data_IF_598409346835
#
_entry.id   IF_598409346835
#
_cell.length_a   1.000
_cell.length_b   1.000
_cell.length_c   1.000
_cell.angle_alpha   90.00
_cell.angle_beta   90.00
_cell.angle_gamma   90.00
#
_symmetry.space_group_name_H-M   'P 1'
#
loop_
_entity.id
_entity.type
_entity.pdbx_description
1 polymer ?
#
# COMPACT_ATOMS: atom_id res chain seq x y z
N UNK A 1 8.62 -2.11 2.29
CA UNK A 1 8.75 -3.38 1.65
C UNK A 1 8.66 -4.36 2.70
N UNK A 2 7.88 -5.54 1.93
CA UNK A 2 7.73 -7.01 2.70
C UNK A 2 8.97 -7.61 1.92
N UNK A 3 9.05 -8.98 2.88
CA UNK A 3 10.47 -9.81 2.66
C UNK A 3 9.14 -10.94 3.31
N UNK A 4 9.93 -12.06 2.49
CA UNK A 4 9.43 -13.79 2.89
C UNK A 4 10.18 -14.49 2.34
N UNK A 5 11.14 -15.23 2.99
CA UNK A 5 11.85 -16.48 2.74
C UNK A 5 11.42 -17.88 1.84
N UNK A 6 11.33 -17.86 1.21
CA UNK A 6 10.46 -19.44 0.36
C UNK A 6 11.17 -20.57 1.21
N UNK A 7 10.41 -21.28 1.36
CA UNK A 7 10.19 -22.64 2.20
C UNK A 7 10.61 -23.37 1.65
N UNK A 8 11.07 -23.28 0.59
CA UNK A 8 11.91 -24.53 0.15
C UNK A 8 13.37 -23.85 -0.24
N UNK A 9 13.89 -23.01 0.27
CA UNK A 9 15.26 -22.37 0.31
C UNK A 9 16.20 -22.96 0.60
N UNK A 10 17.07 -23.31 -0.53
CA UNK A 10 18.58 -24.13 -0.24
C UNK A 10 19.67 -23.14 0.92
N UNK A 11 19.60 -21.71 1.08
CA UNK A 11 19.78 -21.03 1.41
C UNK A 11 19.30 -19.92 2.26
N UNK A 12 18.60 -20.61 3.20
CA UNK A 12 17.79 -20.18 4.10
C UNK A 12 18.31 -19.50 5.54
N UNK A 13 19.49 -20.14 6.10
CA UNK A 13 20.47 -18.99 7.00
C UNK A 13 20.85 -17.87 6.50
N UNK A 14 21.47 -17.86 5.24
CA UNK A 14 22.07 -16.33 4.67
C UNK A 14 20.65 -15.52 4.47
N UNK A 15 20.13 -15.98 4.03
CA UNK A 15 18.63 -15.44 3.88
C UNK A 15 18.01 -14.34 5.55
N UNK A 16 17.86 -15.37 6.58
CA UNK A 16 17.83 -14.92 7.84
C UNK A 16 18.64 -13.97 7.88
N UNK A 17 20.03 -14.24 7.73
CA UNK A 17 20.99 -12.79 8.13
C UNK A 17 20.50 -11.51 7.50
N UNK A 18 20.56 -11.73 6.07
CA UNK A 18 19.85 -10.81 5.33
C UNK A 18 19.00 -9.88 5.85
N UNK A 19 17.77 -10.68 5.92
CA UNK A 19 16.60 -9.87 6.37
C UNK A 19 17.01 -9.43 8.08
N UNK A 20 17.31 -9.90 8.81
CA UNK A 20 17.39 -9.35 10.13
C UNK A 20 18.90 -8.03 9.89
N UNK A 21 19.66 -7.71 8.74
CA UNK A 21 20.02 -6.46 7.84
C UNK A 21 19.33 -5.47 7.85
N UNK A 22 18.24 -5.92 6.85
CA UNK A 22 17.16 -5.62 6.51
C UNK A 22 16.65 -4.78 7.49
N UNK A 23 16.06 -5.09 8.82
CA UNK A 23 15.47 -4.94 10.15
C UNK A 23 16.08 -3.76 11.00
N UNK A 24 17.32 -3.63 10.58
CA UNK A 24 18.42 -3.31 11.19
C UNK A 24 18.17 -1.30 11.08
N UNK A 25 18.51 -0.49 12.26
CA UNK A 25 18.56 0.86 12.09
C UNK A 25 19.53 1.39 10.66
N UNK A 26 20.57 0.69 10.60
CA UNK A 26 21.39 0.75 9.39
C UNK A 26 20.98 0.94 7.87
N UNK A 27 20.14 0.23 7.80
CA UNK A 27 19.18 -0.07 6.47
C UNK A 27 17.99 0.67 6.88
N UNK A 28 17.39 1.02 7.91
CA UNK A 28 16.47 1.89 7.96
C UNK A 28 16.56 2.86 7.70
N UNK A 29 17.75 4.24 7.91
CA UNK A 29 18.44 5.24 8.02
C UNK A 29 18.74 5.12 5.83
N UNK A 30 19.33 4.33 5.72
CA UNK A 30 19.44 4.03 4.21
C UNK A 30 18.31 4.20 3.13
N UNK A 31 17.24 3.19 3.30
CA UNK A 31 16.02 2.76 2.74
C UNK A 31 15.09 4.43 2.27
N UNK A 32 15.37 5.45 3.70
CA UNK A 32 14.21 6.41 4.04
C UNK A 32 15.49 7.81 3.45
N UNK A 33 16.40 8.05 3.41
CA UNK A 33 17.18 8.59 2.98
C UNK A 33 18.19 8.71 1.89
N UNK A 34 18.21 7.60 1.11
CA UNK A 34 18.66 7.20 -0.07
C UNK A 34 17.86 7.14 -1.26
N UNK A 35 16.49 7.00 -0.60
CA UNK A 35 15.38 6.71 -1.26
C UNK A 35 14.40 7.69 -1.19
N UNK A 36 14.72 8.77 -1.81
CA UNK A 36 13.23 9.63 -1.45
C UNK A 36 12.01 9.15 -2.06
N UNK A 37 11.22 9.34 -0.95
CA UNK A 37 9.33 9.20 -0.90
C UNK A 37 9.37 7.60 -0.38
N UNK A 38 10.09 7.04 0.20
CA UNK A 38 10.19 5.47 0.64
C UNK A 38 10.20 5.58 2.15
N UNK A 39 9.50 5.12 2.94
CA UNK A 39 9.92 5.23 4.41
C UNK A 39 9.56 4.02 5.37
N UNK A 40 10.60 3.40 5.37
CA UNK A 40 10.71 2.35 6.82
C UNK A 40 9.28 2.55 7.22
N UNK A 41 9.08 1.11 8.11
CA UNK A 41 8.37 0.63 9.02
C UNK A 41 8.78 0.67 10.18
N UNK A 42 10.32 0.57 10.27
CA UNK A 42 10.99 0.73 11.71
C UNK A 42 10.35 1.04 12.59
N UNK A 43 10.90 0.87 13.69
CA UNK A 43 10.27 2.05 15.08
C UNK A 43 11.65 2.25 15.64
N UNK A 44 12.87 2.48 15.10
CA UNK A 44 13.85 2.93 14.81
C UNK A 44 13.56 4.42 15.05
N UNK A 45 14.43 5.57 15.59
CA UNK A 45 14.93 7.42 15.25
C UNK A 45 15.48 7.22 14.12
N UNK A 46 14.46 7.77 13.00
CA UNK A 46 15.46 8.25 11.70
C UNK A 46 15.47 9.52 11.26
N UNK A 47 15.99 10.20 11.20
CA UNK A 47 15.77 11.79 10.59
C UNK A 47 15.92 11.58 9.21
N UNK A 48 14.43 12.31 9.07
CA UNK A 48 14.15 12.06 7.57
C UNK A 48 14.80 13.50 7.00
N UNK A 49 15.87 13.39 5.85
CA UNK A 49 16.64 14.56 5.53
C UNK A 49 16.01 15.25 4.44
N UNK A 50 15.33 15.02 3.71
CA UNK A 50 14.41 15.60 2.33
C UNK A 50 13.22 16.10 2.54
N UNK A 51 13.16 17.60 2.67
CA UNK A 51 11.83 18.66 2.82
C UNK A 51 10.55 17.80 2.35
N UNK A 52 10.32 17.27 1.09
CA UNK A 52 9.26 16.92 0.49
C UNK A 52 8.82 15.89 1.57
N UNK A 53 10.16 14.98 1.45
CA UNK A 53 10.01 13.54 2.17
C UNK A 53 9.19 13.93 3.81
N UNK A 54 9.73 14.65 3.93
CA UNK A 54 9.34 15.30 5.59
C UNK A 54 7.77 16.14 5.33
N UNK A 55 7.78 16.13 4.65
CA UNK A 55 6.22 17.15 4.76
C UNK A 55 5.25 15.70 4.29
N UNK A 56 5.27 14.88 3.30
CA UNK A 56 4.88 13.73 3.08
C UNK A 56 4.96 13.27 4.47
N UNK A 57 5.78 12.54 5.39
CA UNK A 57 5.79 11.66 6.36
C UNK A 57 4.58 12.41 7.72
N UNK A 58 4.71 13.69 7.77
CA UNK A 58 3.62 14.58 8.72
C UNK A 58 2.48 14.08 8.76
N UNK A 59 1.71 14.02 7.09
CA UNK A 59 0.56 13.93 6.86
C UNK A 59 0.37 12.65 7.62
N UNK A 60 1.01 11.92 7.76
CA UNK A 60 0.22 10.76 8.82
C UNK A 60 -0.36 11.12 10.31
N UNK A 61 0.76 12.05 10.78
CA UNK A 61 -0.23 12.89 11.70
C UNK A 61 -1.11 13.50 11.90
N UNK A 62 -1.25 13.77 10.78
CA UNK A 62 -2.61 14.55 10.07
C UNK A 62 -3.80 14.61 9.80
N UNK A 63 -3.61 12.65 8.92
CA UNK A 63 -4.81 12.65 7.98
C UNK A 63 -5.01 11.03 8.75
N UNK A 64 -6.25 11.07 8.55
CA UNK A 64 -6.84 9.55 9.05
C UNK A 64 -5.90 8.52 8.08
N UNK A 65 -6.02 7.07 8.33
CA UNK A 65 -5.50 6.26 7.39
C UNK A 65 -6.68 5.66 6.50
N UNK A 66 -6.78 5.57 5.26
CA UNK A 66 -7.47 4.81 4.39
C UNK A 66 -7.46 3.43 3.97
N UNK A 67 -8.49 2.66 3.79
CA UNK A 67 -8.39 1.29 3.18
C UNK A 67 -7.95 1.07 1.94
N UNK A 68 -6.74 0.07 1.53
CA UNK A 68 -6.46 0.42 0.40
C UNK A 68 -7.13 -1.18 -0.58
N UNK A 69 -8.84 -0.36 -0.61
CA UNK A 69 -9.68 -1.52 -1.32
C UNK A 69 -9.00 -2.46 -2.33
N UNK A 70 -8.08 -1.62 -3.28
CA UNK A 70 -7.38 -2.73 -4.16
C UNK A 70 -6.50 -3.33 -4.01
N UNK A 71 -5.51 -3.44 -2.87
CA UNK A 71 -4.81 -4.50 -2.06
C UNK A 71 -5.45 -5.41 -1.05
N UNK A 72 -6.54 -5.19 -0.72
CA UNK A 72 -7.48 -6.24 0.15
C UNK A 72 -7.56 -7.67 -0.54
N UNK A 73 -8.41 -8.56 -0.20
CA UNK A 73 -9.37 -9.60 -0.43
C UNK A 73 -10.79 -9.10 -1.16
N UNK A 74 -10.96 -8.11 -1.33
CA UNK A 74 -12.13 -7.23 -2.38
C UNK A 74 -11.44 -7.41 -3.69
N UNK A 75 -10.39 -7.18 -4.06
CA UNK A 75 -9.39 -7.59 -5.15
C UNK A 75 -9.49 -8.49 -6.08
N UNK A 76 -9.41 -9.86 -5.15
CA UNK A 76 -9.71 -11.45 -5.50
C UNK A 76 -11.16 -11.48 -6.70
N UNK A 77 -11.70 -10.52 -6.64
CA UNK A 77 -13.04 -11.15 -7.63
C UNK A 77 -13.23 -10.91 -8.90
N UNK A 78 -13.90 -11.38 -10.09
CA UNK A 78 -13.80 -10.55 -11.35
C UNK A 78 -14.90 -10.19 -11.40
N UNK A 79 -15.04 -8.68 -12.41
CA UNK A 79 -13.95 -8.67 -12.63
C UNK A 79 -13.14 -7.80 -10.97
N UNK A 80 -11.34 -7.55 -11.23
CA UNK A 80 -10.97 -7.22 -9.72
C UNK A 80 -11.54 -5.49 -9.64
N UNK A 81 -11.19 -5.36 -8.28
CA UNK A 81 -11.63 -4.08 -7.53
C UNK A 81 -10.75 -3.11 -8.35
N UNK A 82 -9.98 -2.98 -8.88
CA UNK A 82 -8.87 -2.12 -9.68
C UNK A 82 -9.51 -2.22 -10.47
N UNK A 83 -9.40 -3.11 -11.41
CA UNK A 83 -10.48 -3.09 -12.74
C UNK A 83 -11.40 -2.04 -12.68
N UNK A 84 -12.36 -2.74 -11.36
CA UNK A 84 -13.68 -1.29 -11.60
C UNK A 84 -13.38 -0.53 -11.13
N UNK A 85 -12.02 -0.09 -10.35
CA UNK A 85 -12.23 1.30 -9.73
C UNK A 85 -11.65 2.25 -11.14
N UNK A 86 -10.32 1.82 -11.52
CA UNK A 86 -9.99 2.57 -12.71
C UNK A 86 -11.06 2.52 -13.86
N UNK A 87 -12.35 1.38 -14.16
CA UNK A 87 -12.78 1.83 -15.21
C UNK A 87 -13.76 3.30 -14.81
N UNK A 88 -14.71 2.79 -13.88
CA UNK A 88 -15.20 3.84 -12.99
C UNK A 88 -14.97 5.94 -12.79
N UNK A 89 -13.60 5.38 -12.14
CA UNK A 89 -13.05 6.53 -12.14
C UNK A 89 -12.45 7.48 -13.79
N UNK A 90 -12.30 6.51 -14.66
CA UNK A 90 -12.08 7.31 -15.80
C UNK A 90 -12.97 7.57 -16.43
N UNK A 91 -14.46 6.66 -16.71
CA UNK A 91 -15.51 7.65 -16.99
C UNK A 91 -16.23 8.97 -16.47
N UNK A 92 -16.03 9.01 -15.25
CA UNK A 92 -16.34 10.14 -14.26
C UNK A 92 -15.02 11.74 -14.51
N UNK A 93 -14.04 10.87 -15.03
CA UNK A 93 -13.31 12.29 -15.21
C UNK A 93 -13.62 12.10 -16.44
N UNK A 94 -13.85 11.77 -17.55
CA UNK A 94 -14.40 11.75 -18.70
C UNK A 94 -16.05 12.57 -19.11
N UNK A 95 -16.19 12.50 -17.99
CA UNK A 95 -17.77 13.12 -18.15
C UNK A 95 -18.69 12.43 -18.47
N UNK A 96 -18.52 11.21 -18.99
CA UNK A 96 -19.30 9.81 -19.65
C UNK A 96 -20.07 9.11 -18.33
N UNK A 97 -20.00 9.46 -16.79
CA UNK A 97 -20.28 8.91 -15.94
C UNK A 97 -20.66 9.96 -14.98
N UNK A 98 -21.85 10.39 -14.51
CA UNK A 98 -22.04 11.46 -12.66
C UNK A 98 -21.23 11.23 -11.86
N UNK A 99 -20.42 11.60 -11.09
CA UNK A 99 -19.49 11.49 -10.05
C UNK A 99 -20.55 10.76 -8.86
N UNK A 100 -21.58 11.03 -8.36
CA UNK A 100 -22.76 10.42 -7.96
C UNK A 100 -22.68 8.85 -8.13
N UNK A 101 -23.46 8.50 -9.37
CA UNK A 101 -23.59 7.19 -10.15
C UNK A 101 -22.17 6.44 -9.70
N UNK A 102 -21.05 6.56 -10.26
CA UNK A 102 -19.96 6.28 -9.64
C UNK A 102 -19.28 5.68 -8.72
N UNK A 103 -19.79 6.60 -7.26
CA UNK A 103 -19.56 6.59 -5.70
C UNK A 103 -20.61 5.58 -5.54
N UNK A 104 -21.66 5.24 -6.40
CA UNK A 104 -22.85 4.42 -5.95
C UNK A 104 -22.51 2.50 -6.16
N UNK A 105 -21.97 2.85 -7.92
CA UNK A 105 -21.38 2.09 -8.37
C UNK A 105 -20.12 1.06 -7.32
N UNK A 106 -19.47 2.06 -6.82
CA UNK A 106 -18.16 1.35 -6.39
C UNK A 106 -18.42 0.63 -4.70
N UNK A 107 -19.22 1.92 -4.17
CA UNK A 107 -19.84 1.33 -2.80
C UNK A 107 -20.48 -0.02 -3.03
N UNK A 108 -21.70 -0.29 -4.00
CA UNK A 108 -22.15 -1.74 -4.03
C UNK A 108 -21.37 -2.93 -4.27
N UNK A 109 -20.03 -2.63 -4.83
CA UNK A 109 -19.05 -3.48 -5.36
C UNK A 109 -18.31 -3.88 -4.10
N UNK A 110 -17.88 -2.91 -2.97
CA UNK A 110 -17.21 -3.18 -1.85
C UNK A 110 -17.92 -4.18 -0.89
N UNK A 111 -19.58 -3.49 -0.50
CA UNK A 111 -20.09 -4.79 -0.36
C UNK A 111 -20.44 -5.58 -0.33
N UNK A 112 -21.17 -6.13 -2.14
CA UNK A 112 -20.71 -7.25 -2.26
C UNK A 112 -19.76 -8.24 -1.86
N UNK A 113 -18.57 -7.66 -2.29
CA UNK A 113 -17.09 -8.37 -1.74
C UNK A 113 -17.42 -8.48 -0.39
N UNK A 114 -18.07 -7.59 0.51
CA UNK A 114 -18.12 -8.57 2.15
C UNK A 114 -18.71 -9.18 2.56
N UNK A 115 -20.03 -9.11 1.36
CA UNK A 115 -20.86 -10.28 1.86
C UNK A 115 -20.57 -11.54 1.64
N UNK A 116 -19.68 -12.11 0.29
CA UNK A 116 -19.47 -13.06 -0.19
C UNK A 116 -18.36 -13.88 1.11
N UNK A 117 -18.31 -13.39 2.49
CA UNK A 117 -17.54 -13.36 3.25
C UNK A 117 -18.11 -14.30 4.59
N UNK A 118 -19.63 -14.79 4.42
CA UNK A 118 -19.87 -15.77 5.22
C UNK A 118 -19.50 -16.81 5.06
#
# INVERSE_FOLDING_TARGET
>A
MELRVNRNSRNDQDAYKFMAWVGAQEFADLYTNRLTGFFTLSHHLIAVRDLVATQMAEWRKRCASTIRVNAQVLNRGQPSMEAERWAVTSQVLNGSLAPGDGAVRLQNRVEQGRAGKK
#
